data_IF_110341877679
#
_entry.id   IF_110341877679
#
_cell.length_a   1.000
_cell.length_b   1.000
_cell.length_c   1.000
_cell.angle_alpha   90.00
_cell.angle_beta   90.00
_cell.angle_gamma   90.00
#
_symmetry.space_group_name_H-M   'P 1'
#
loop_
_entity.id
_entity.type
_entity.pdbx_description
1 polymer ?
#
# COMPACT_ATOMS: atom_id res chain seq x y z
N UNK A 1 -4.14 3.92 -19.89
CA UNK A 1 -3.04 2.56 -20.20
C UNK A 1 -1.91 3.75 -20.27
N UNK A 2 -0.52 3.95 -19.43
CA UNK A 2 0.68 4.48 -19.51
C UNK A 2 1.43 4.85 -20.74
N UNK A 3 1.21 5.52 -21.24
CA UNK A 3 2.10 5.53 -22.37
C UNK A 3 2.66 6.63 -22.32
N UNK A 4 4.50 6.40 -22.46
CA UNK A 4 5.63 7.23 -22.55
C UNK A 4 6.28 6.94 -23.80
N UNK A 5 6.81 8.40 -24.55
CA UNK A 5 7.52 8.15 -25.98
C UNK A 5 8.81 8.20 -25.73
N UNK A 6 9.38 8.21 -24.47
CA UNK A 6 10.96 7.90 -23.86
C UNK A 6 11.20 6.97 -23.20
N UNK A 7 11.64 5.74 -22.97
CA UNK A 7 11.79 4.90 -22.15
C UNK A 7 13.16 4.84 -20.95
N UNK A 8 13.11 4.46 -19.61
CA UNK A 8 14.11 4.98 -19.01
C UNK A 8 13.55 5.16 -17.64
N UNK A 9 12.17 5.56 -17.17
CA UNK A 9 12.12 5.66 -15.58
C UNK A 9 11.39 4.64 -15.16
N UNK A 10 11.63 4.67 -13.82
CA UNK A 10 12.17 3.71 -12.66
C UNK A 10 10.84 4.26 -11.43
N UNK A 11 9.86 4.11 -11.53
CA UNK A 11 8.10 4.48 -11.02
C UNK A 11 8.24 3.14 -9.60
N UNK A 12 7.88 3.76 -8.35
CA UNK A 12 7.56 2.72 -7.38
C UNK A 12 6.06 2.86 -7.75
N UNK A 13 5.28 1.73 -7.54
CA UNK A 13 3.98 1.51 -7.85
C UNK A 13 3.55 0.80 -6.33
N UNK A 14 3.36 1.85 -5.50
CA UNK A 14 2.25 1.61 -4.14
C UNK A 14 1.81 2.89 -3.71
N UNK A 15 0.32 2.49 -3.00
CA UNK A 15 -0.62 3.57 -2.91
C UNK A 15 -0.20 4.40 -1.93
N UNK A 16 -0.50 5.47 -2.00
CA UNK A 16 0.13 7.26 -0.62
C UNK A 16 -0.60 6.37 0.02
N UNK A 17 -1.25 5.96 0.58
CA UNK A 17 -1.15 5.17 2.07
C UNK A 17 -1.16 3.89 2.09
N UNK A 18 -0.26 3.58 2.83
CA UNK A 18 0.07 2.22 3.39
C UNK A 18 0.52 1.84 4.64
N UNK A 19 -0.50 1.48 5.54
CA UNK A 19 -0.97 1.02 6.78
C UNK A 19 0.26 -0.04 7.26
N UNK A 20 0.67 -0.24 8.34
CA UNK A 20 1.57 -1.44 8.97
C UNK A 20 0.65 -2.69 8.53
N UNK A 21 1.54 -3.83 8.86
CA UNK A 21 0.74 -5.17 8.90
C UNK A 21 0.24 -5.34 10.05
N UNK A 22 0.17 -4.69 10.98
CA UNK A 22 -0.22 -5.02 12.94
C UNK A 22 -1.46 -4.29 12.39
N UNK A 23 -1.99 -3.63 11.80
CA UNK A 23 -2.75 -2.90 11.63
C UNK A 23 -3.85 -3.18 10.76
N UNK A 24 -3.20 -3.21 9.63
CA UNK A 24 -4.17 -3.80 8.06
C UNK A 24 -4.64 -5.23 8.54
N UNK A 25 -3.63 -6.21 8.27
CA UNK A 25 -4.99 -7.49 8.30
C UNK A 25 -4.89 -8.01 9.53
N UNK A 26 -5.32 -7.61 11.18
CA UNK A 26 -6.31 -7.37 11.98
C UNK A 26 -7.57 -6.86 11.87
N UNK A 27 -7.67 -6.10 10.72
CA UNK A 27 -8.92 -5.09 10.42
C UNK A 27 -9.59 -5.78 9.54
N UNK A 28 -8.89 -5.95 8.63
CA UNK A 28 -9.05 -7.09 7.30
C UNK A 28 -9.73 -8.50 7.74
N UNK A 29 -8.95 -9.25 8.69
CA UNK A 29 -9.56 -10.21 9.23
C UNK A 29 -11.26 -9.92 10.06
N UNK A 30 -11.14 -9.36 10.90
CA UNK A 30 -12.37 -8.97 11.44
C UNK A 30 -13.76 -8.61 10.05
N UNK A 31 -13.28 -7.74 9.39
CA UNK A 31 -14.16 -7.41 8.24
C UNK A 31 -14.50 -8.55 7.84
N UNK A 32 -13.73 -9.83 7.42
CA UNK A 32 -13.98 -11.03 6.59
C UNK A 32 -14.46 -11.97 7.88
N UNK A 33 -15.06 -11.46 8.70
CA UNK A 33 -15.35 -13.05 9.88
C UNK A 33 -14.55 -13.96 10.65
N UNK A 34 -13.31 -13.52 10.27
CA UNK A 34 -12.24 -14.45 10.25
C UNK A 34 -11.40 -13.97 11.61
N UNK A 35 -10.70 -14.80 12.29
CA UNK A 35 -9.77 -15.00 13.53
C UNK A 35 -8.88 -13.69 13.31
N UNK A 36 -8.43 -12.42 14.03
CA UNK A 36 -7.57 -11.75 13.62
C UNK A 36 -6.05 -12.21 14.02
N UNK A 37 -4.97 -12.22 13.22
CA UNK A 37 -3.74 -12.46 14.09
C UNK A 37 -2.95 -12.10 14.95
N UNK A 38 -2.25 -12.78 15.07
CA UNK A 38 -1.83 -12.07 16.34
C UNK A 38 -0.25 -11.40 16.09
N UNK A 39 0.49 -10.45 16.08
CA UNK A 39 1.70 -10.25 15.94
C UNK A 39 2.60 -9.89 17.17
N UNK A 40 4.16 -10.50 17.17
CA UNK A 40 4.86 -10.46 18.06
C UNK A 40 5.47 -8.94 18.49
N UNK A 41 4.99 -8.99 19.63
CA UNK A 41 5.37 -7.41 20.06
C UNK A 41 7.10 -7.64 20.26
N UNK A 42 8.02 -7.36 18.96
CA UNK A 42 9.23 -7.21 18.89
C UNK A 42 9.19 -5.61 19.19
N UNK A 43 10.12 -5.04 20.22
CA UNK A 43 11.14 -3.63 20.81
C UNK A 43 11.56 -3.21 19.58
N UNK A 44 12.44 -4.71 18.53
CA UNK A 44 12.91 -4.35 17.75
C UNK A 44 12.38 -4.53 16.48
N UNK A 45 10.88 -4.67 16.08
CA UNK A 45 10.37 -4.23 14.81
C UNK A 45 10.93 -3.08 14.31
N UNK A 46 11.88 -3.09 13.72
CA UNK A 46 12.82 -2.28 12.78
C UNK A 46 11.66 -1.42 11.77
N UNK A 47 11.92 0.16 12.31
CA UNK A 47 10.79 1.34 11.29
C UNK A 47 11.18 1.01 10.08
N UNK A 48 9.64 -0.11 9.40
CA UNK A 48 9.81 -0.20 8.14
C UNK A 48 10.42 1.05 7.45
N UNK A 49 10.60 0.33 5.66
CA UNK A 49 10.75 1.07 4.84
C UNK A 49 9.36 2.08 4.30
N UNK A 50 9.52 3.68 4.48
CA UNK A 50 8.62 4.09 3.99
C UNK A 50 8.82 4.16 2.21
N UNK A 51 8.26 3.80 1.64
CA UNK A 51 7.88 3.98 -0.24
C UNK A 51 7.15 4.88 -0.51
N UNK A 52 8.19 5.64 -1.27
CA UNK A 52 7.42 6.76 -1.91
C UNK A 52 7.20 6.62 -3.39
N UNK A 53 5.66 6.28 -3.62
CA UNK A 53 4.65 6.15 -4.97
C UNK A 53 4.57 7.23 -5.59
N UNK A 54 4.50 8.63 -5.24
CA UNK A 54 4.26 10.05 -5.97
C UNK A 54 4.71 10.15 -7.20
N UNK A 55 5.79 9.54 -7.85
CA UNK A 55 6.53 10.03 -8.81
C UNK A 55 5.87 9.90 -10.14
N UNK A 56 5.34 8.54 -10.27
CA UNK A 56 4.01 8.52 -11.10
C UNK A 56 2.91 8.91 -11.42
N UNK A 57 2.27 9.54 -10.42
CA UNK A 57 1.17 10.26 -10.11
C UNK A 57 1.59 11.67 -10.64
N UNK A 58 2.92 12.26 -10.42
CA UNK A 58 3.64 13.74 -10.56
C UNK A 58 4.19 13.79 -11.89
N UNK A 59 4.80 12.44 -12.37
CA UNK A 59 4.85 12.70 -14.11
C UNK A 59 4.44 11.96 -15.34
N UNK A 60 3.10 11.11 -14.51
CA UNK A 60 2.08 10.61 -15.88
C UNK A 60 1.55 11.06 -15.68
N UNK A 61 0.92 11.59 -14.41
CA UNK A 61 -1.14 11.69 -14.25
C UNK A 61 -1.62 10.55 -14.10
N UNK A 62 -0.71 9.79 -13.08
CA UNK A 62 -1.36 8.13 -12.89
C UNK A 62 -2.26 8.57 -11.50
N UNK A 63 -3.89 7.94 -11.39
CA UNK A 63 -4.35 8.05 -10.78
C UNK A 63 -4.38 6.78 -10.12
N UNK A 64 -4.45 6.62 -8.98
CA UNK A 64 -4.84 5.37 -8.00
C UNK A 64 -6.38 5.17 -7.71
N UNK A 65 -7.21 3.91 -8.32
CA UNK A 65 -8.65 3.91 -8.02
C UNK A 65 -8.69 3.44 -6.01
N UNK A 66 -7.29 2.60 -5.80
CA UNK A 66 -7.40 2.63 -4.42
C UNK A 66 -6.23 3.26 -3.35
N UNK A 67 -6.60 4.52 -3.12
CA UNK A 67 -5.08 5.41 -2.66
C UNK A 67 -4.60 4.91 -1.54
N UNK A 68 -5.54 4.11 -0.68
CA UNK A 68 -5.56 3.20 0.97
C UNK A 68 -6.34 1.84 0.77
N UNK A 69 -5.38 0.69 0.96
CA UNK A 69 -5.90 -0.70 1.04
C UNK A 69 -6.99 -0.67 1.68
N UNK A 70 -6.91 0.27 3.02
CA UNK A 70 -8.32 -0.25 3.73
C UNK A 70 -9.71 0.35 2.92
N UNK A 71 -9.47 1.22 1.98
CA UNK A 71 -10.78 1.29 0.99
C UNK A 71 -10.81 0.12 -0.41
N UNK A 72 -10.49 -0.75 -0.06
CA UNK A 72 -10.02 -1.49 -1.30
C UNK A 72 -11.13 -2.62 -1.21
N UNK A 73 -12.39 -3.13 -2.14
CA UNK A 73 -13.19 -3.91 -1.93
C UNK A 73 -12.71 -5.24 -1.33
N UNK A 74 -13.35 -6.01 -0.57
CA UNK A 74 -13.78 -7.24 -0.15
C UNK A 74 -14.50 -8.27 -1.00
N UNK A 75 -14.94 -7.73 -2.28
CA UNK A 75 -15.75 -8.81 -2.93
C UNK A 75 -15.11 -9.42 -4.00
#
# INVERSE_FOLDING_TARGET
MLQAPKGGHIYNICAPAHPARNVFYPQMARLLGLEPPQFRNSLDSGKGKIIDGSRICNELGFEYQYPDPLVMPLE
#
